data_IF_120644384149
#
_entry.id   IF_120644384149
#
_cell.length_a   1.000
_cell.length_b   1.000
_cell.length_c   1.000
_cell.angle_alpha   90.00
_cell.angle_beta   90.00
_cell.angle_gamma   90.00
#
_symmetry.space_group_name_H-M   'P 1'
#
loop_
_entity.id
_entity.type
_entity.pdbx_description
1 polymer ?
#
# COMPACT_ATOMS: atom_id res chain seq x y z
N UNK A 1 -29.74 20.00 -20.91
CA UNK A 1 -28.34 20.81 -19.90
C UNK A 1 -28.17 18.93 -19.20
N UNK A 2 -26.92 18.54 -20.33
CA UNK A 2 -26.21 17.39 -19.99
C UNK A 2 -25.41 17.32 -19.21
N UNK A 3 -25.74 17.05 -17.95
CA UNK A 3 -25.20 16.28 -16.96
C UNK A 3 -24.06 15.26 -17.29
N UNK A 4 -22.83 15.75 -17.31
CA UNK A 4 -21.57 14.50 -17.45
C UNK A 4 -21.23 13.89 -16.43
N UNK A 5 -21.15 12.74 -16.41
CA UNK A 5 -20.94 11.67 -15.14
C UNK A 5 -19.47 11.67 -15.54
N UNK A 6 -19.19 12.62 -14.47
CA UNK A 6 -16.97 12.44 -14.23
C UNK A 6 -16.86 11.27 -13.50
N UNK A 7 -15.75 10.66 -14.27
CA UNK A 7 -14.66 10.43 -13.40
C UNK A 7 -14.39 9.55 -12.47
N UNK A 8 -14.97 8.65 -11.89
CA UNK A 8 -14.99 7.58 -11.02
C UNK A 8 -14.67 6.44 -11.58
N UNK A 9 -14.71 6.50 -12.76
CA UNK A 9 -14.36 4.72 -13.31
C UNK A 9 -13.36 4.46 -13.69
N UNK A 10 -12.32 5.75 -13.53
CA UNK A 10 -10.99 5.79 -14.44
C UNK A 10 -9.67 5.45 -13.41
N UNK A 11 -10.35 5.80 -12.21
CA UNK A 11 -9.37 5.50 -10.96
C UNK A 11 -9.17 3.85 -10.30
N UNK A 12 -10.20 3.04 -10.52
CA UNK A 12 -10.41 1.60 -10.21
C UNK A 12 -8.87 1.50 -11.06
N UNK A 13 -9.49 1.35 -12.02
CA UNK A 13 -8.61 0.67 -13.04
C UNK A 13 -7.04 0.98 -12.76
N UNK A 14 -6.48 1.99 -12.85
CA UNK A 14 -5.09 2.30 -12.45
C UNK A 14 -4.66 1.70 -11.02
N UNK A 15 -5.75 1.86 -10.12
CA UNK A 15 -5.49 0.98 -8.86
C UNK A 15 -4.93 -0.17 -8.95
N UNK A 16 -6.00 -0.94 -9.73
CA UNK A 16 -5.56 -2.41 -9.93
C UNK A 16 -4.73 -2.82 -10.90
N UNK A 17 -4.05 -2.02 -11.56
CA UNK A 17 -2.98 -2.13 -12.50
C UNK A 17 -1.63 -2.24 -11.24
N UNK A 18 -1.89 -1.16 -10.91
CA UNK A 18 -0.28 -0.55 -9.95
C UNK A 18 -0.49 -1.50 -9.00
N UNK A 19 -1.27 -2.53 -8.38
CA UNK A 19 -1.38 -3.36 -7.38
C UNK A 19 -1.52 -4.65 -8.13
N UNK A 20 -1.08 -5.30 -9.17
CA UNK A 20 -1.18 -6.16 -10.03
C UNK A 20 0.28 -6.77 -9.19
N UNK A 21 0.06 -8.24 -9.28
CA UNK A 21 1.04 -8.98 -9.24
C UNK A 21 2.33 -8.89 -10.60
N UNK A 22 2.03 -8.57 -11.31
CA UNK A 22 2.95 -8.65 -12.42
C UNK A 22 3.73 -7.41 -12.43
N UNK A 23 3.10 -6.28 -12.07
CA UNK A 23 3.73 -5.02 -11.33
C UNK A 23 4.54 -5.26 -10.59
N UNK A 24 4.63 -6.03 -9.84
CA UNK A 24 5.08 -6.41 -8.29
C UNK A 24 7.04 -7.31 -8.92
N UNK A 25 6.64 -7.92 -9.65
CA UNK A 25 7.52 -9.02 -10.37
C UNK A 25 8.53 -8.28 -10.71
N UNK A 26 7.70 -7.27 -11.92
CA UNK A 26 8.27 -6.37 -12.76
C UNK A 26 9.98 -5.58 -12.33
N UNK A 27 9.08 -5.15 -11.39
CA UNK A 27 9.24 -3.89 -10.38
C UNK A 27 10.69 -4.27 -9.81
N UNK A 28 10.72 -5.87 -9.42
CA UNK A 28 11.69 -6.43 -8.31
C UNK A 28 12.81 -6.45 -9.53
N UNK A 29 12.88 -6.04 -10.31
CA UNK A 29 14.92 -6.27 -10.91
C UNK A 29 15.07 -4.66 -11.21
N UNK A 30 14.21 -3.96 -10.77
CA UNK A 30 14.41 -2.38 -11.17
C UNK A 30 15.73 -1.78 -10.50
N UNK A 31 16.50 -0.56 -10.93
CA UNK A 31 17.70 -0.22 -10.23
C UNK A 31 17.40 0.61 -8.84
N UNK A 32 16.39 0.62 -8.16
CA UNK A 32 15.74 0.84 -6.80
C UNK A 32 15.86 0.35 -5.49
N UNK A 33 15.69 0.90 -4.70
CA UNK A 33 15.66 0.14 -3.41
C UNK A 33 14.24 0.04 -2.97
N UNK A 34 13.79 -1.01 -2.74
CA UNK A 34 12.61 -1.66 -2.26
C UNK A 34 12.37 -1.62 -0.83
N UNK A 35 10.96 -0.39 -0.59
CA UNK A 35 10.49 -0.07 0.74
C UNK A 35 9.24 -0.45 1.13
N UNK A 36 9.25 -1.83 1.84
CA UNK A 36 7.54 -2.01 2.23
C UNK A 36 7.16 -1.46 3.77
N UNK A 37 6.25 -0.46 3.68
CA UNK A 37 6.27 0.42 4.76
C UNK A 37 4.26 -0.25 4.87
N UNK A 38 4.66 -0.80 5.65
CA UNK A 38 3.58 -1.50 6.69
C UNK A 38 2.98 -0.42 7.65
N UNK A 39 1.49 -0.56 7.90
CA UNK A 39 0.48 0.39 9.01
C UNK A 39 -0.34 -0.82 9.49
N UNK A 40 -0.19 -0.77 11.20
CA UNK A 40 -1.42 -1.27 12.18
C UNK A 40 -2.14 -0.25 12.43
N UNK A 41 -2.78 -1.11 13.06
CA UNK A 41 -4.41 -0.13 14.08
C UNK A 41 -3.80 0.63 15.03
N UNK A 42 -3.79 1.85 14.48
CA UNK A 42 -3.02 3.34 15.46
C UNK A 42 -3.67 4.65 15.09
N UNK A 43 -4.05 5.37 15.99
CA UNK A 43 -4.38 6.86 14.70
C UNK A 43 -3.07 7.19 14.78
N UNK A 44 -1.86 7.10 14.56
CA UNK A 44 -0.78 7.37 14.27
C UNK A 44 -0.66 6.85 12.76
N UNK A 45 -1.25 5.91 12.07
CA UNK A 45 -1.53 5.73 10.76
C UNK A 45 -1.63 7.20 9.75
N UNK A 46 -2.49 8.01 10.49
CA UNK A 46 -2.73 9.20 10.02
C UNK A 46 -1.53 9.98 9.23
N UNK A 47 -0.23 8.87 9.89
CA UNK A 47 1.11 10.23 9.90
C UNK A 47 1.86 9.22 8.83
N UNK A 48 1.31 8.20 8.29
CA UNK A 48 2.23 7.58 6.80
C UNK A 48 2.20 8.38 5.85
N UNK A 49 1.65 9.75 5.57
CA UNK A 49 2.06 11.00 4.48
C UNK A 49 2.83 11.18 4.92
N UNK A 50 3.08 11.82 6.12
CA UNK A 50 4.24 12.43 6.89
C UNK A 50 5.86 11.68 6.33
N UNK A 51 5.48 10.43 6.73
CA UNK A 51 7.19 9.46 6.64
C UNK A 51 7.48 9.51 4.99
N UNK A 52 6.48 9.28 4.04
CA UNK A 52 6.36 8.82 2.66
C UNK A 52 6.94 10.67 1.76
N UNK A 53 6.45 11.65 2.47
CA UNK A 53 6.70 13.06 1.79
C UNK A 53 8.46 13.23 2.50
N UNK A 54 8.68 12.90 4.18
CA UNK A 54 10.57 12.47 4.28
C UNK A 54 11.25 12.14 3.18
N UNK A 55 10.68 11.07 2.64
CA UNK A 55 11.45 10.19 2.07
C UNK A 55 11.64 10.79 0.61
N UNK A 56 10.47 11.54 -0.05
CA UNK A 56 10.28 12.19 -1.58
C UNK A 56 11.87 12.74 -2.19
N UNK A 57 12.73 12.98 -1.10
CA UNK A 57 14.50 13.21 -1.67
C UNK A 57 15.08 12.24 -2.63
N UNK A 58 14.22 10.69 -2.27
CA UNK A 58 14.85 9.56 -3.30
C UNK A 58 14.85 9.50 -3.94
N UNK A 59 13.55 10.09 -4.75
CA UNK A 59 13.12 9.81 -6.04
C UNK A 59 13.74 9.23 -7.45
N UNK A 60 13.32 8.18 -8.06
CA UNK A 60 14.16 7.16 -9.04
C UNK A 60 15.01 6.71 -8.29
N UNK A 61 14.99 6.62 -7.00
CA UNK A 61 16.11 5.64 -6.46
C UNK A 61 15.53 4.87 -4.97
N UNK A 62 14.19 5.28 -4.69
CA UNK A 62 13.38 4.54 -4.06
C UNK A 62 11.62 4.44 -4.79
N UNK A 63 11.92 2.96 -4.00
CA UNK A 63 10.03 2.45 -4.52
C UNK A 63 9.81 1.89 -2.82
N UNK A 64 8.55 2.52 -2.96
CA UNK A 64 7.68 1.92 -1.69
C UNK A 64 6.14 1.84 -1.78
N UNK A 65 6.19 0.42 -1.65
CA UNK A 65 4.78 0.14 -1.74
C UNK A 65 4.44 -0.01 -0.14
N UNK A 66 3.15 0.21 0.30
CA UNK A 66 2.32 0.16 1.24
C UNK A 66 1.53 -0.92 1.85
N UNK A 67 1.54 -1.40 2.70
CA UNK A 67 0.72 -2.61 3.27
C UNK A 67 0.12 -2.06 4.16
N UNK A 68 -1.46 -2.32 4.42
CA UNK A 68 -2.23 -1.96 5.42
C UNK A 68 -3.38 -2.95 5.73
N UNK A 69 -3.20 -3.22 7.64
CA UNK A 69 -4.05 -3.79 7.92
C UNK A 69 -5.23 -3.41 8.12
N UNK A 70 -6.60 -4.69 7.93
CA UNK A 70 -7.95 -3.79 8.41
C UNK A 70 -8.24 -2.31 9.33
N UNK A 71 -7.67 -2.65 10.37
CA UNK A 71 -7.66 -1.45 11.77
C UNK A 71 -6.92 -0.39 11.22
N UNK A 72 -5.75 -0.42 10.54
CA UNK A 72 -5.39 0.64 10.05
C UNK A 72 -6.02 1.37 9.41
N UNK A 73 -6.80 0.82 8.41
CA UNK A 73 -7.78 1.71 7.06
C UNK A 73 -8.65 2.35 8.02
N UNK A 74 -9.53 1.97 9.08
CA UNK A 74 -10.26 2.72 10.07
C UNK A 74 -9.68 4.74 9.91
N UNK A 75 -8.25 4.67 10.52
CA UNK A 75 -7.55 5.78 10.37
C UNK A 75 -7.65 6.48 9.03
N UNK A 76 -7.84 6.00 7.95
CA UNK A 76 -7.29 6.52 6.55
C UNK A 76 -8.97 6.68 5.92
N UNK A 77 -9.98 7.36 6.36
CA UNK A 77 -11.34 7.74 6.13
C UNK A 77 -11.87 9.49 5.75
N UNK A 78 -10.59 9.89 5.87
CA UNK A 78 -10.94 11.55 5.13
C UNK A 78 -12.12 12.21 5.76
N UNK A 79 -12.07 11.51 6.93
CA UNK A 79 -13.27 12.20 7.79
C UNK A 79 -12.84 13.84 8.24
N UNK A 80 -11.42 14.29 8.29
CA UNK A 80 -10.53 15.27 8.51
C UNK A 80 -9.81 15.54 7.88
N UNK A 81 -9.02 17.14 7.76
CA UNK A 81 -8.25 17.22 6.64
C UNK A 81 -6.66 16.89 7.45
N UNK A 82 -6.59 16.49 8.32
CA UNK A 82 -5.67 15.64 8.77
C UNK A 82 -6.15 14.12 8.45
N UNK A 83 -6.51 13.73 8.27
CA UNK A 83 -7.19 12.16 8.08
C UNK A 83 -7.24 12.02 6.38
N UNK A 84 -5.97 11.78 5.85
CA UNK A 84 -5.84 10.96 4.31
C UNK A 84 -6.88 9.68 4.09
N UNK A 85 -6.91 9.59 2.82
CA UNK A 85 -7.95 8.48 2.14
C UNK A 85 -6.48 7.33 1.91
N UNK A 86 -7.11 6.05 2.14
CA UNK A 86 -6.24 5.09 1.44
C UNK A 86 -5.72 5.77 -0.01
N UNK A 87 -6.64 6.27 -0.97
CA UNK A 87 -6.47 6.12 -2.28
C UNK A 87 -5.74 7.23 -2.18
N UNK A 88 -5.57 8.76 -1.67
CA UNK A 88 -4.47 9.89 -1.16
C UNK A 88 -2.90 9.25 -1.94
N UNK A 89 -3.04 8.13 -0.82
CA UNK A 89 -1.67 7.00 -0.49
C UNK A 89 -1.27 7.10 -2.08
N UNK A 90 -2.08 6.68 -2.62
CA UNK A 90 -1.21 5.98 -3.96
C UNK A 90 -0.39 7.12 -4.85
N UNK A 91 -0.83 9.23 -4.43
CA UNK A 91 -0.85 10.02 -5.20
C UNK A 91 0.60 10.47 -4.52
N UNK A 92 1.40 10.01 -3.37
CA UNK A 92 2.51 10.06 -2.40
C UNK A 92 3.65 10.04 -3.56
N UNK A 93 4.45 10.87 -3.57
CA UNK A 93 6.00 10.02 -4.18
C UNK A 93 6.50 9.35 -3.84
N UNK A 94 7.22 8.44 -4.89
CA UNK A 94 7.74 7.32 -4.81
C UNK A 94 6.85 6.22 -4.55
N UNK A 95 5.54 6.12 -3.98
CA UNK A 95 4.47 5.62 -3.91
C UNK A 95 3.78 4.30 -5.16
N UNK A 96 4.26 2.88 -5.45
CA UNK A 96 3.98 2.10 -6.41
C UNK A 96 3.05 1.52 -6.25
N UNK A 97 2.68 1.30 -4.99
CA UNK A 97 1.37 1.03 -5.16
C UNK A 97 0.46 0.62 -3.05
N UNK A 98 -0.67 0.15 -2.82
CA UNK A 98 -1.21 0.08 -1.69
C UNK A 98 -2.05 -1.25 -1.51
N UNK A 99 -1.61 -1.92 -0.05
CA UNK A 99 -2.21 -3.31 -0.46
C UNK A 99 -3.50 -3.42 0.74
N UNK A 100 -4.05 -4.30 0.56
CA UNK A 100 -4.91 -4.47 2.17
C UNK A 100 -5.35 -5.67 1.82
N UNK A 101 -5.94 -6.45 3.06
CA UNK A 101 -6.18 -7.95 3.17
C UNK A 101 -6.85 -8.85 1.51
N UNK A 102 -7.92 -7.84 1.15
CA UNK A 102 -8.73 -8.22 0.17
C UNK A 102 -7.89 -7.79 -0.87
N UNK A 103 -6.56 -7.60 -1.56
CA UNK A 103 -5.35 -8.26 -2.29
C UNK A 103 -5.29 -8.92 -2.62
N UNK A 104 -4.66 -9.35 -1.52
CA UNK A 104 -4.33 -10.76 -1.34
C UNK A 104 -4.83 -12.07 -2.09
N UNK A 105 -6.61 -12.32 -1.02
CA UNK A 105 -7.29 -12.99 -1.48
C UNK A 105 -8.06 -12.65 -3.19
N UNK A 106 -8.36 -11.72 -3.41
CA UNK A 106 -8.67 -11.56 -4.56
C UNK A 106 -9.73 -12.29 -4.69
N UNK A 107 -10.90 -12.06 -6.36
CA UNK A 107 -11.93 -12.80 -6.60
C UNK A 107 -11.88 -14.08 -6.66
N UNK A 108 -10.42 -14.78 -6.69
CA UNK A 108 -10.45 -16.12 -6.78
C UNK A 108 -9.75 -16.85 -5.43
N UNK A 109 -10.04 -18.35 -5.64
CA UNK A 109 -9.75 -18.83 -4.32
C UNK A 109 -8.32 -19.10 -4.64
N UNK A 110 -7.27 -19.24 -3.45
CA UNK A 110 -6.28 -19.98 -3.91
C UNK A 110 -5.94 -20.75 -4.69
N UNK A 111 -4.94 -21.26 -5.61
CA UNK A 111 -4.71 -22.30 -6.16
C UNK A 111 -3.45 -22.84 -5.88
N UNK A 112 -3.02 -23.97 -6.08
CA UNK A 112 -1.02 -24.18 -6.06
C UNK A 112 -0.89 -23.91 -7.27
N UNK A 113 0.15 -23.42 -7.22
CA UNK A 113 1.13 -22.70 -7.97
C UNK A 113 1.18 -21.87 -9.01
N UNK A 114 -0.11 -20.72 -8.05
CA UNK A 114 -0.25 -19.59 -8.46
C UNK A 114 0.66 -18.53 -7.47
N UNK A 115 0.73 -17.45 -8.18
CA UNK A 115 1.73 -16.08 -7.41
C UNK A 115 0.90 -15.81 -5.94
N UNK A 116 1.61 -15.54 -4.98
CA UNK A 116 0.96 -15.31 -3.58
C UNK A 116 1.58 -14.32 -3.49
N UNK A 117 0.61 -12.70 -2.94
CA UNK A 117 1.03 -11.94 -3.02
C UNK A 117 2.13 -11.22 -1.95
N UNK A 118 1.37 -11.76 -0.36
CA UNK A 118 2.66 -11.75 0.52
C UNK A 118 3.82 -12.40 0.23
N UNK A 119 4.28 -13.74 -0.39
CA UNK A 119 5.15 -14.48 -0.70
C UNK A 119 5.77 -13.20 -1.50
N UNK A 120 5.67 -12.27 -2.81
CA UNK A 120 6.09 -12.23 -3.90
C UNK A 120 6.62 -10.70 -3.32
N UNK A 121 5.51 -9.86 -2.42
CA UNK A 121 6.52 -8.53 -1.85
C UNK A 121 7.26 -8.83 -1.12
N UNK A 122 7.44 -10.38 -0.03
CA UNK A 122 9.04 -10.46 1.18
C UNK A 122 10.08 -10.39 -0.21
N UNK A 123 9.91 -11.11 -1.84
CA UNK A 123 10.77 -11.24 -2.47
C UNK A 123 11.22 -10.22 -3.18
N UNK A 124 10.47 -9.24 -2.87
CA UNK A 124 10.27 -7.51 -3.78
C UNK A 124 11.51 -6.49 -2.79
N UNK A 125 10.77 -6.70 -1.74
CA UNK A 125 11.56 -6.10 -0.30
C UNK A 125 13.03 -6.09 -0.31
N UNK A 126 13.55 -4.83 -0.31
CA UNK A 126 15.08 -5.20 0.49
C UNK A 126 14.96 -4.35 1.85
N UNK A 127 13.98 -3.75 1.99
CA UNK A 127 13.38 -3.24 3.87
C UNK A 127 12.10 -2.99 3.94
N UNK A 128 11.58 -4.17 5.24
CA UNK A 128 10.24 -3.64 5.41
C UNK A 128 10.01 -2.74 6.77
N UNK A 129 8.95 -1.28 6.94
CA UNK A 129 9.15 -0.80 8.06
C UNK A 129 7.90 -0.75 8.89
N UNK A 130 7.57 -1.30 9.75
CA UNK A 130 6.41 -1.36 10.44
C UNK A 130 6.05 -0.10 11.35
N UNK A 131 5.19 1.00 10.93
CA UNK A 131 5.02 1.97 11.26
C UNK A 131 3.72 2.85 11.00
N UNK A 132 2.80 2.90 11.76
CA UNK A 132 2.98 2.34 13.51
C UNK A 132 2.94 0.42 13.68
N UNK A 133 3.11 0.25 14.87
CA UNK A 133 3.36 -1.43 15.54
C UNK A 133 2.20 -0.69 16.50
N UNK A 134 1.34 -1.91 16.32
CA UNK A 134 0.20 -1.44 17.55
C UNK A 134 0.48 -2.80 18.12
N UNK A 135 0.47 -2.58 19.44
CA UNK A 135 0.15 -3.28 20.57
C UNK A 135 0.16 -5.03 19.77
N UNK A 136 -1.26 -4.95 19.46
CA UNK A 136 -1.79 -5.96 18.88
C UNK A 136 -0.98 -6.83 17.89
N UNK A 137 -0.90 -5.79 17.06
CA UNK A 137 0.01 -6.54 15.84
C UNK A 137 1.39 -7.15 16.02
N UNK A 138 2.45 -6.28 17.45
CA UNK A 138 3.01 -7.04 17.71
C UNK A 138 2.78 -8.09 18.86
N UNK A 139 2.10 -8.82 19.38
CA UNK A 139 1.93 -9.32 19.54
C UNK A 139 1.47 -10.60 19.10
N UNK A 140 1.11 -10.31 17.44
CA UNK A 140 1.03 -11.71 16.95
C UNK A 140 2.16 -12.34 16.32
N UNK A 141 3.60 -10.51 16.10
CA UNK A 141 4.46 -11.44 15.93
C UNK A 141 5.23 -11.82 16.79
N UNK A 142 5.24 -11.47 18.18
CA UNK A 142 6.17 -12.24 19.37
C UNK A 142 5.80 -13.25 20.05
N UNK A 143 4.34 -13.75 19.82
CA UNK A 143 4.07 -14.84 20.28
C UNK A 143 3.93 -16.27 18.92
#
# INVERSE_FOLDING_TARGET
MLQTVGSDRDNHGLRAQANSLESLTDARTDSRKHLLLAASGSVATIKIPDIVKALAKHEGKLSIRIILTDAARHFLGGQSLEQPTVSSLLHLPNVDAVYDDAAEWGPHPWRRGASILHIELRRWADIMVVAPLSANTMAKVCR
#
